data_IF_515030742448
#
_entry.id   IF_515030742448
#
_cell.length_a   1.000
_cell.length_b   1.000
_cell.length_c   1.000
_cell.angle_alpha   90.00
_cell.angle_beta   90.00
_cell.angle_gamma   90.00
#
_symmetry.space_group_name_H-M   'P 1'
#
loop_
_entity.id
_entity.type
_entity.pdbx_description
1 polymer ?
#
# COMPACT_ATOMS: atom_id res chain seq x y z
N UNK A 1 -22.99 12.91 -13.78
CA UNK A 1 -22.17 12.65 -14.91
C UNK A 1 -21.12 13.62 -14.89
N UNK A 2 -19.43 13.22 -15.09
CA UNK A 2 -18.83 14.56 -15.05
C UNK A 2 -18.58 15.17 -16.15
N UNK A 3 -18.39 16.43 -16.07
CA UNK A 3 -18.14 17.87 -17.14
C UNK A 3 -17.27 16.66 -18.37
N UNK A 4 -17.05 17.32 -19.63
CA UNK A 4 -16.14 17.04 -20.56
C UNK A 4 -15.13 17.71 -20.33
N UNK A 5 -15.19 18.87 -19.76
CA UNK A 5 -14.13 19.99 -18.94
C UNK A 5 -13.18 19.01 -17.83
N UNK A 6 -13.87 18.58 -17.02
CA UNK A 6 -12.97 17.39 -16.00
C UNK A 6 -12.49 16.12 -16.63
N UNK A 7 -13.34 15.90 -17.49
CA UNK A 7 -12.71 14.58 -18.06
C UNK A 7 -11.49 14.70 -18.57
N UNK A 8 -11.16 16.03 -19.90
CA UNK A 8 -9.98 16.46 -20.26
C UNK A 8 -9.06 16.92 -18.74
N UNK A 9 -9.36 17.59 -17.62
CA UNK A 9 -8.57 17.99 -16.55
C UNK A 9 -7.94 16.45 -15.79
N UNK A 10 -8.78 15.37 -16.06
CA UNK A 10 -8.25 14.05 -15.59
C UNK A 10 -7.41 13.32 -16.01
N UNK A 11 -7.46 13.55 -17.80
CA UNK A 11 -6.69 13.36 -19.18
C UNK A 11 -5.25 13.88 -18.89
N UNK A 12 -5.15 15.24 -18.30
CA UNK A 12 -3.90 16.42 -18.20
C UNK A 12 -3.68 15.72 -17.10
N UNK A 13 -3.84 15.62 -16.31
CA UNK A 13 -2.97 15.23 -14.83
C UNK A 13 -2.51 13.94 -15.22
N UNK A 14 -3.28 12.48 -15.30
CA UNK A 14 -2.96 11.25 -15.03
C UNK A 14 -1.56 11.26 -16.80
N UNK A 15 -1.45 11.96 -17.60
CA UNK A 15 -0.58 12.31 -18.51
C UNK A 15 0.99 13.05 -18.01
N UNK A 16 0.48 14.30 -17.30
CA UNK A 16 1.65 14.61 -16.19
C UNK A 16 1.94 13.52 -15.33
N UNK A 17 1.18 12.96 -15.01
CA UNK A 17 1.89 12.00 -13.05
C UNK A 17 2.97 10.90 -13.99
N UNK A 18 2.32 10.41 -15.30
CA UNK A 18 2.98 9.21 -15.88
C UNK A 18 3.87 9.64 -16.40
N UNK A 19 4.34 11.33 -17.41
CA UNK A 19 5.09 11.71 -17.73
C UNK A 19 5.35 12.70 -17.18
N UNK A 20 6.27 13.38 -16.42
CA UNK A 20 6.41 15.11 -15.41
C UNK A 20 6.69 15.97 -16.80
N UNK A 21 7.90 15.44 -17.37
CA UNK A 21 8.42 16.09 -18.87
C UNK A 21 7.04 16.75 -19.70
N UNK A 22 6.29 16.39 -19.56
CA UNK A 22 4.57 16.42 -20.53
C UNK A 22 4.38 17.96 -20.47
N UNK A 23 4.60 18.59 -19.42
CA UNK A 23 4.53 19.86 -18.43
C UNK A 23 5.41 21.14 -18.90
N UNK A 24 6.05 21.17 -19.17
CA UNK A 24 7.79 21.54 -19.92
C UNK A 24 7.26 22.33 -20.54
N UNK A 25 6.72 22.62 -21.83
CA UNK A 25 6.01 23.42 -23.01
C UNK A 25 5.57 24.42 -21.84
N UNK A 26 4.38 23.91 -21.08
CA UNK A 26 3.44 24.87 -20.72
C UNK A 26 4.05 26.09 -19.53
N UNK A 27 5.12 25.50 -18.60
CA UNK A 27 6.01 26.41 -18.32
C UNK A 27 6.96 27.26 -18.80
N UNK A 28 7.81 26.82 -20.00
CA UNK A 28 8.57 27.58 -20.89
C UNK A 28 7.57 28.83 -20.97
N UNK A 29 6.36 28.40 -21.49
CA UNK A 29 5.22 29.54 -22.27
C UNK A 29 5.17 30.35 -21.28
N UNK A 30 4.88 29.85 -19.55
CA UNK A 30 4.64 30.93 -19.27
C UNK A 30 6.03 31.35 -18.36
N UNK A 31 6.86 31.12 -18.50
CA UNK A 31 8.49 31.54 -18.10
C UNK A 31 8.67 33.19 -19.16
N UNK A 32 8.45 32.69 -20.44
CA UNK A 32 8.31 33.37 -21.86
C UNK A 32 7.60 34.97 -21.24
N UNK A 33 6.15 34.26 -21.16
CA UNK A 33 5.70 35.47 -20.93
C UNK A 33 5.62 36.59 -19.71
N UNK A 34 6.33 36.19 -18.44
CA UNK A 34 6.57 36.41 -17.32
C UNK A 34 8.06 37.44 -17.44
N UNK A 35 8.96 36.71 -18.22
CA UNK A 35 10.17 37.24 -18.54
C UNK A 35 9.94 38.39 -19.67
N UNK A 36 8.88 38.55 -20.42
CA UNK A 36 8.98 40.03 -20.93
C UNK A 36 7.86 41.27 -20.38
N UNK A 37 7.64 40.86 -18.99
CA UNK A 37 6.97 41.80 -18.38
C UNK A 37 7.60 41.87 -16.98
N UNK A 38 8.54 41.33 -16.32
CA UNK A 38 9.33 41.62 -15.10
C UNK A 38 10.53 40.49 -15.09
N UNK A 39 11.91 41.30 -15.87
CA UNK A 39 12.91 41.15 -16.20
C UNK A 39 13.19 41.18 -14.52
N UNK A 40 13.80 39.94 -14.22
CA UNK A 40 14.71 39.54 -12.73
C UNK A 40 13.58 38.93 -12.07
N UNK A 41 12.60 38.99 -11.83
CA UNK A 41 10.91 38.26 -10.87
C UNK A 41 11.55 36.92 -10.31
N UNK A 42 11.91 37.09 -9.00
CA UNK A 42 12.47 35.84 -7.82
C UNK A 42 11.32 34.58 -8.45
N UNK A 43 10.26 34.30 -9.40
CA UNK A 43 9.09 33.87 -9.71
C UNK A 43 9.77 33.20 -10.57
N UNK A 44 10.99 33.47 -11.30
CA UNK A 44 11.24 33.56 -13.30
C UNK A 44 12.68 32.08 -12.56
N UNK A 45 12.70 31.94 -11.52
CA UNK A 45 14.43 31.28 -11.41
C UNK A 45 13.00 30.24 -10.70
N UNK A 46 12.00 30.06 -10.01
CA UNK A 46 11.18 28.95 -9.73
C UNK A 46 11.04 28.20 -10.62
N UNK A 47 10.44 28.64 -11.44
CA UNK A 47 10.33 28.24 -12.65
C UNK A 47 10.96 27.17 -13.40
N UNK A 48 12.47 28.03 -13.57
CA UNK A 48 13.60 27.05 -13.42
C UNK A 48 13.98 26.26 -13.31
N UNK A 49 13.95 25.96 -12.02
CA UNK A 49 14.18 24.78 -10.66
C UNK A 49 12.91 23.92 -11.08
N UNK A 50 11.62 24.03 -10.98
CA UNK A 50 10.51 23.26 -11.49
C UNK A 50 10.85 22.86 -12.95
N UNK A 51 11.31 23.63 -13.90
CA UNK A 51 11.65 22.69 -14.74
C UNK A 51 12.70 21.83 -15.08
N UNK A 52 13.63 22.20 -14.12
CA UNK A 52 15.06 21.34 -13.37
C UNK A 52 14.08 19.80 -12.85
N UNK A 53 13.50 19.83 -11.52
CA UNK A 53 13.06 18.99 -11.03
C UNK A 53 12.40 18.06 -11.64
N UNK A 54 11.16 18.61 -12.75
CA UNK A 54 10.39 17.83 -13.70
C UNK A 54 11.45 16.25 -14.34
N UNK A 55 12.46 17.21 -14.82
CA UNK A 55 13.61 16.02 -15.46
C UNK A 55 14.02 14.46 -14.97
N UNK A 56 14.25 14.84 -13.34
CA UNK A 56 14.33 14.10 -12.57
C UNK A 56 13.15 13.05 -11.85
N UNK A 57 11.88 13.62 -12.12
CA UNK A 57 11.05 13.43 -11.68
C UNK A 57 10.76 11.85 -11.66
N UNK A 58 10.29 10.81 -11.60
CA UNK A 58 10.14 9.63 -11.88
C UNK A 58 8.39 9.80 -11.55
N UNK A 59 8.11 8.59 -12.66
CA UNK A 59 6.60 8.65 -12.67
C UNK A 59 5.72 8.37 -11.67
N UNK A 60 4.39 8.68 -11.89
CA UNK A 60 3.64 8.86 -10.42
C UNK A 60 2.55 8.01 -10.53
N UNK A 61 1.80 6.86 -9.73
CA UNK A 61 0.40 6.06 -10.15
C UNK A 61 -0.42 7.11 -10.94
N UNK A 62 -1.08 6.62 -11.80
CA UNK A 62 -2.60 6.87 -12.43
C UNK A 62 -3.51 7.65 -11.32
N UNK A 63 -4.22 8.08 -11.65
CA UNK A 63 -5.34 8.91 -11.14
C UNK A 63 -6.46 7.90 -11.71
N UNK A 64 -7.20 7.02 -10.74
CA UNK A 64 -8.97 6.49 -11.34
C UNK A 64 -9.79 7.68 -10.61
N UNK A 65 -10.87 7.92 -11.75
CA UNK A 65 -11.99 8.85 -11.09
C UNK A 65 -13.28 8.09 -10.23
N UNK A 66 -12.85 8.73 -8.85
CA UNK A 66 -14.05 7.81 -7.77
C UNK A 66 -15.08 8.81 -7.53
N UNK A 67 -16.42 8.19 -7.43
CA UNK A 67 -17.56 8.75 -7.47
C UNK A 67 -18.18 9.36 -6.30
N UNK A 68 -17.22 9.07 -5.68
CA UNK A 68 -18.38 9.50 -4.22
C UNK A 68 -17.11 11.07 -3.49
N UNK A 69 -15.97 11.03 -4.13
CA UNK A 69 -14.95 12.26 -4.31
C UNK A 69 -15.71 12.93 -5.22
N UNK A 70 -16.00 12.54 -6.36
CA UNK A 70 -16.58 13.85 -7.19
C UNK A 70 -17.76 14.40 -6.74
N UNK A 71 -18.92 13.78 -6.23
CA UNK A 71 -19.94 13.84 -5.34
C UNK A 71 -19.52 15.51 -4.25
N UNK A 72 -18.42 14.55 -3.19
CA UNK A 72 -17.96 15.73 -1.83
C UNK A 72 -17.24 17.21 -2.72
N UNK A 73 -16.67 16.68 -4.07
CA UNK A 73 -16.77 17.92 -4.98
C UNK A 73 -17.38 19.08 -5.67
N UNK A 74 -18.10 18.76 -6.02
CA UNK A 74 -19.58 19.20 -6.87
C UNK A 74 -20.13 19.69 -5.18
N UNK A 75 -20.30 19.50 -3.97
CA UNK A 75 -21.15 19.97 -2.78
C UNK A 75 -19.96 21.09 -2.33
N UNK A 76 -18.73 20.98 -2.75
CA UNK A 76 -17.82 22.24 -2.01
C UNK A 76 -17.82 23.21 -3.25
N UNK A 77 -17.97 22.90 -4.66
CA UNK A 77 -17.84 23.91 -5.77
C UNK A 77 -18.41 24.87 -5.51
N UNK A 78 -20.09 25.29 -4.94
CA UNK A 78 -20.48 26.34 -5.11
C UNK A 78 -20.33 27.37 -3.74
N UNK A 79 -19.10 26.69 -2.83
CA UNK A 79 -18.52 27.41 -1.75
C UNK A 79 -17.34 28.21 -2.36
N UNK A 80 -16.65 27.78 -3.63
CA UNK A 80 -15.73 28.48 -4.01
C UNK A 80 -16.04 29.25 -5.05
N UNK A 81 -16.95 28.81 -5.79
CA UNK A 81 -17.03 30.56 -6.54
C UNK A 81 -17.75 31.38 -6.52
N UNK A 82 -16.58 32.32 -6.94
CA UNK A 82 -16.98 33.95 -6.47
C UNK A 82 -16.45 33.96 -5.00
N UNK A 83 -15.88 32.95 -4.41
CA UNK A 83 -15.26 33.83 -3.19
C UNK A 83 -13.45 33.58 -3.48
N UNK A 84 -13.56 35.16 -3.58
CA UNK A 84 -11.94 35.18 -3.61
C UNK A 84 -11.16 34.90 -2.02
N UNK A 85 -11.76 34.72 -0.95
CA UNK A 85 -10.89 34.24 0.32
C UNK A 85 -10.98 32.80 0.36
N UNK A 86 -11.50 31.99 -0.25
CA UNK A 86 -10.94 30.71 -0.16
C UNK A 86 -10.13 30.26 -0.30
N UNK A 87 -9.82 28.82 0.29
CA UNK A 87 -8.54 28.36 0.64
C UNK A 87 -8.50 27.46 -0.82
N UNK A 88 -7.33 27.45 -1.61
CA UNK A 88 -7.47 26.74 -2.72
C UNK A 88 -6.40 25.42 -2.58
N UNK A 89 -5.85 25.13 -1.41
CA UNK A 89 -5.29 24.21 -1.02
C UNK A 89 -5.32 23.64 0.03
N UNK A 90 -5.81 22.65 -0.30
CA UNK A 90 -6.33 21.69 2.03
C UNK A 90 -5.80 20.53 1.97
N UNK A 91 -5.30 20.14 3.14
CA UNK A 91 -5.44 19.01 3.08
C UNK A 91 -5.96 18.15 4.25
N UNK A 92 -6.05 17.29 4.71
CA UNK A 92 -6.83 16.08 5.35
C UNK A 92 -7.63 16.80 6.98
N UNK A 93 -6.74 17.92 7.33
CA UNK A 93 -7.16 19.12 8.75
C UNK A 93 -8.28 19.78 8.25
N UNK A 94 -8.67 20.44 6.92
CA UNK A 94 -9.77 20.82 6.07
C UNK A 94 -10.65 20.54 5.97
N UNK A 95 -10.26 19.34 5.39
CA UNK A 95 -11.43 18.25 4.67
C UNK A 95 -12.55 17.82 5.40
N UNK A 96 -12.18 17.60 7.14
CA UNK A 96 -13.17 16.85 7.71
C UNK A 96 -14.82 17.44 7.41
N UNK A 97 -15.74 16.80 7.13
CA UNK A 97 -17.13 16.80 6.86
C UNK A 97 -17.34 17.45 5.42
N UNK A 98 -16.50 17.59 4.47
CA UNK A 98 -16.24 17.42 3.08
C UNK A 98 -15.91 16.01 2.38
N UNK A 99 -15.06 15.54 2.74
CA UNK A 99 -14.64 14.30 2.37
C UNK A 99 -15.21 13.38 3.40
N UNK A 100 -15.71 12.48 2.29
CA UNK A 100 -16.12 10.64 3.07
C UNK A 100 -15.23 10.69 3.99
N UNK A 101 -16.13 10.38 5.51
CA UNK A 101 -14.92 9.62 6.53
C UNK A 101 -13.85 8.41 6.18
N UNK A 102 -14.44 7.28 5.11
CA UNK A 102 -13.67 6.47 4.54
C UNK A 102 -12.38 7.23 4.18
N UNK A 103 -12.19 7.75 3.21
CA UNK A 103 -11.64 8.70 2.84
C UNK A 103 -10.19 9.03 3.39
N UNK A 104 -10.52 9.36 4.63
CA UNK A 104 -9.86 10.32 5.68
C UNK A 104 -8.96 9.83 6.30
N UNK A 105 -8.65 8.59 6.19
CA UNK A 105 -7.04 7.60 6.60
C UNK A 105 -6.32 7.77 5.81
N UNK A 106 -6.53 8.08 4.33
CA UNK A 106 -5.55 8.50 3.34
C UNK A 106 -5.18 9.51 3.34
N UNK A 107 -5.33 10.37 4.26
CA UNK A 107 -4.88 12.06 4.27
C UNK A 107 -5.48 12.84 2.95
N UNK A 108 -6.69 12.64 2.40
CA UNK A 108 -6.87 13.57 1.09
C UNK A 108 -6.44 14.84 1.46
N UNK A 109 -6.39 15.17 0.05
CA UNK A 109 -5.98 16.64 -0.62
C UNK A 109 -6.96 17.21 -1.31
N UNK A 110 -7.45 18.34 -1.11
CA UNK A 110 -8.05 19.45 -1.98
C UNK A 110 -7.19 20.59 -2.88
N UNK A 111 -7.31 20.77 -4.56
CA UNK A 111 -7.06 21.76 -4.83
C UNK A 111 -8.02 22.72 -6.21
N UNK A 112 -8.18 23.71 -5.94
CA UNK A 112 -9.24 24.36 -6.34
C UNK A 112 -8.56 25.63 -7.37
N UNK A 113 -9.08 25.72 -8.60
CA UNK A 113 -8.43 26.61 -9.37
C UNK A 113 -9.88 27.34 -10.27
N UNK A 114 -9.64 28.52 -10.38
CA UNK A 114 -10.16 29.45 -11.33
C UNK A 114 -10.01 30.25 -12.72
N UNK A 115 -10.77 29.95 -13.77
CA UNK A 115 -10.71 31.09 -14.70
C UNK A 115 -9.38 29.80 -15.90
N UNK A 116 -9.15 29.17 -15.57
CA UNK A 116 -8.35 28.12 -16.71
C UNK A 116 -9.58 27.84 -17.85
N UNK A 117 -8.16 28.56 -18.74
CA UNK A 117 -9.46 28.71 -20.36
C UNK A 117 -9.37 27.03 -20.50
N UNK A 118 -8.07 26.54 -20.51
CA UNK A 118 -8.36 24.67 -21.40
C UNK A 118 -7.67 24.14 -19.99
N UNK A 119 -8.00 22.93 -19.73
CA UNK A 119 -7.39 22.32 -18.73
C UNK A 119 -6.03 21.63 -18.69
N UNK A 120 -5.32 21.79 -19.39
CA UNK A 120 -3.60 21.89 -18.82
C UNK A 120 -3.62 23.18 -18.30
N UNK A 121 -4.29 24.41 -18.38
CA UNK A 121 -3.86 25.56 -17.85
C UNK A 121 -4.07 25.02 -16.41
N UNK A 122 -5.32 24.51 -15.84
CA UNK A 122 -5.79 24.22 -14.44
C UNK A 122 -4.30 24.05 -13.79
N UNK A 123 -4.03 22.29 -14.49
CA UNK A 123 -2.53 22.02 -14.07
C UNK A 123 -1.23 23.19 -13.99
N UNK A 124 -1.19 23.76 -15.05
CA UNK A 124 0.04 25.15 -15.06
C UNK A 124 -0.23 25.82 -14.07
N UNK A 125 -1.34 26.59 -13.90
CA UNK A 125 -1.83 27.39 -12.69
C UNK A 125 -1.08 26.97 -11.11
N UNK A 126 -2.26 25.60 -10.98
CA UNK A 126 -1.69 25.06 -9.95
C UNK A 126 -0.01 24.90 -9.28
N UNK A 127 0.37 24.17 -10.39
CA UNK A 127 2.10 23.73 -10.48
C UNK A 127 2.65 24.91 -10.58
N UNK A 128 2.88 25.89 -10.73
CA UNK A 128 3.43 27.37 -10.83
C UNK A 128 2.47 28.40 -10.07
N UNK A 129 1.48 28.43 -8.85
CA UNK A 129 1.00 29.39 -8.70
C UNK A 129 2.04 30.24 -7.70
N UNK A 130 2.12 31.75 -8.12
CA UNK A 130 2.84 32.39 -7.02
C UNK A 130 2.73 32.75 -5.71
N UNK A 131 1.84 32.43 -5.46
CA UNK A 131 0.71 33.18 -4.25
C UNK A 131 0.78 31.94 -3.55
N UNK A 132 1.04 30.94 -3.83
CA UNK A 132 1.57 29.62 -3.08
C UNK A 132 2.41 29.47 -2.34
N UNK A 133 3.19 30.34 -1.41
CA UNK A 133 4.51 30.43 -1.01
C UNK A 133 4.97 28.98 -0.81
N UNK A 134 4.14 27.97 -0.25
CA UNK A 134 4.59 26.78 0.10
C UNK A 134 4.56 25.58 -0.59
N UNK A 135 3.88 25.76 -1.73
CA UNK A 135 3.95 24.83 -3.10
C UNK A 135 2.64 23.83 -2.56
N UNK A 136 1.76 23.76 -1.25
CA UNK A 136 0.88 23.36 -1.57
C UNK A 136 0.56 22.39 -2.72
N UNK A 137 -0.11 23.19 -3.76
CA UNK A 137 -0.87 22.92 -4.57
C UNK A 137 0.45 21.94 -5.46
N UNK A 138 1.42 22.14 -5.90
CA UNK A 138 2.53 21.22 -6.56
C UNK A 138 2.60 20.34 -5.77
N UNK A 139 2.62 19.90 -4.10
CA UNK A 139 3.02 19.01 -3.41
C UNK A 139 1.83 17.86 -3.58
N UNK A 140 0.61 18.73 -3.86
CA UNK A 140 -0.55 17.97 -3.75
C UNK A 140 -0.47 16.98 -4.98
N UNK A 141 -0.20 17.78 -6.42
CA UNK A 141 -0.21 16.87 -7.29
C UNK A 141 0.84 16.02 -7.31
N UNK A 142 1.66 16.36 -7.00
CA UNK A 142 3.14 15.16 -6.83
C UNK A 142 3.30 14.03 -6.30
N UNK A 143 2.27 14.39 -5.05
CA UNK A 143 2.26 13.22 -4.27
C UNK A 143 1.85 11.21 -4.57
N UNK A 144 2.51 10.47 -4.98
CA UNK A 144 2.63 9.43 -5.04
C UNK A 144 1.58 8.78 -4.34
N UNK A 145 0.98 9.04 -3.06
CA UNK A 145 0.52 8.49 -1.99
C UNK A 145 -1.26 8.64 -3.07
N UNK A 146 -1.69 9.44 -3.76
CA UNK A 146 -2.79 9.58 -4.35
C UNK A 146 -3.12 9.22 -5.54
N UNK A 147 -3.85 8.02 -5.62
CA UNK A 147 -4.70 7.05 -6.72
C UNK A 147 -5.74 7.25 -7.01
N UNK A 148 -6.31 7.98 -6.40
CA UNK A 148 -7.95 8.32 -6.77
C UNK A 148 -8.64 9.80 -6.77
N UNK A 149 -9.10 10.37 -7.40
CA UNK A 149 -9.37 11.75 -7.57
C UNK A 149 -11.09 12.16 -7.93
N UNK A 150 -11.81 12.96 -7.28
CA UNK A 150 -12.94 13.45 -7.77
C UNK A 150 -12.70 14.82 -8.24
N UNK A 151 -13.64 15.07 -9.14
CA UNK A 151 -13.28 16.24 -10.00
C UNK A 151 -14.66 16.99 -10.39
N UNK A 152 -15.06 17.86 -9.47
CA UNK A 152 -16.19 18.90 -10.13
C UNK A 152 -15.77 20.33 -10.77
N UNK A 153 -16.77 20.77 -11.48
CA UNK A 153 -16.32 21.61 -12.65
C UNK A 153 -17.91 22.45 -12.83
N UNK A 154 -17.89 23.72 -13.03
CA UNK A 154 -18.65 24.77 -13.30
C UNK A 154 -18.29 25.41 -14.10
N UNK A 155 -19.02 26.22 -14.82
CA UNK A 155 -18.52 27.55 -15.61
C UNK A 155 -19.91 28.67 -15.19
N UNK A 156 -18.89 30.05 -14.32
CA UNK A 156 -19.45 30.83 -14.15
C UNK A 156 -18.71 32.14 -14.40
N UNK A 157 -19.28 32.80 -14.71
CA UNK A 157 -19.19 34.51 -15.60
C UNK A 157 -17.92 34.12 -16.42
N UNK A 158 -18.56 33.05 -17.32
CA UNK A 158 -17.36 32.76 -18.93
C UNK A 158 -16.26 31.92 -18.44
N UNK A 159 -15.75 31.96 -16.82
CA UNK A 159 -14.77 31.45 -16.38
C UNK A 159 -14.86 29.76 -15.81
N UNK A 160 -13.98 28.69 -16.01
CA UNK A 160 -14.15 27.39 -15.56
C UNK A 160 -13.94 27.63 -13.91
N UNK A 161 -14.67 27.14 -13.32
CA UNK A 161 -14.44 27.07 -11.88
C UNK A 161 -14.29 25.47 -11.66
N UNK A 162 -13.39 24.90 -11.20
CA UNK A 162 -12.86 23.50 -11.10
C UNK A 162 -11.96 23.24 -9.52
N UNK A 163 -12.76 22.11 -8.73
CA UNK A 163 -12.33 21.67 -7.43
C UNK A 163 -11.58 19.85 -7.76
N UNK A 164 -10.98 19.95 -7.32
CA UNK A 164 -9.87 18.45 -7.55
C UNK A 164 -10.05 18.03 -6.04
N UNK A 165 -10.49 16.75 -5.52
CA UNK A 165 -10.33 16.11 -4.30
C UNK A 165 -9.30 14.96 -4.56
N UNK A 166 -8.07 14.58 -3.61
CA UNK A 166 -7.36 13.30 -3.85
C UNK A 166 -7.58 12.37 -2.72
N UNK A 167 -6.99 11.42 -3.32
CA UNK A 167 -7.43 9.85 -2.27
C UNK A 167 -6.13 9.78 -2.67
N UNK A 168 -5.56 8.78 -1.42
CA UNK A 168 -5.21 7.38 -1.70
C UNK A 168 -6.31 5.88 -1.54
N UNK A 169 -5.48 5.27 -1.80
CA UNK A 169 -6.30 3.72 -1.57
C UNK A 169 -6.65 3.71 0.10
N UNK A 170 -7.74 3.71 -0.10
CA UNK A 170 -8.53 3.18 1.57
C UNK A 170 -7.14 2.02 1.63
N UNK A 171 -6.60 2.29 3.16
CA UNK A 171 -5.61 1.45 3.88
C UNK A 171 -6.76 0.63 4.16
N UNK A 172 -6.61 -0.66 3.57
CA UNK A 172 -7.97 -1.83 4.37
C UNK A 172 -7.06 -1.55 6.04
N UNK A 173 -8.21 -1.26 7.09
CA UNK A 173 -7.81 -0.58 8.47
C UNK A 173 -6.47 -2.56 8.55
N UNK A 174 -5.87 -1.52 9.60
CA UNK A 174 -4.96 -2.34 9.61
C UNK A 174 -5.90 -4.17 10.45
N UNK A 175 -5.33 -4.88 10.12
CA UNK A 175 -6.06 -6.18 10.79
C UNK A 175 -5.98 -5.96 12.25
N UNK A 176 -7.05 -6.15 12.71
CA UNK A 176 -6.53 -6.83 14.33
C UNK A 176 -6.00 -8.18 14.11
N UNK A 177 -4.43 -7.81 14.74
CA UNK A 177 -3.48 -9.04 14.89
C UNK A 177 -3.45 -8.92 15.67
N UNK A 178 -4.41 -10.36 16.33
CA UNK A 178 -4.05 -11.14 17.76
C UNK A 178 -2.83 -12.12 18.10
N UNK A 179 -2.00 -11.69 17.57
CA UNK A 179 -0.51 -12.66 17.92
C UNK A 179 0.46 -11.94 19.37
N UNK A 180 0.96 -12.80 20.24
CA UNK A 180 2.08 -12.10 20.71
C UNK A 180 2.72 -11.63 20.50
N UNK A 181 3.00 -10.56 21.26
CA UNK A 181 4.54 -9.44 20.48
C UNK A 181 5.42 -9.86 20.27
N UNK A 182 6.09 -11.36 20.89
CA UNK A 182 7.20 -12.11 20.24
C UNK A 182 7.48 -12.18 19.05
N UNK A 183 5.80 -12.89 18.72
CA UNK A 183 5.21 -14.17 17.15
C UNK A 183 5.34 -12.49 16.02
N UNK A 184 4.75 -11.69 16.47
CA UNK A 184 4.92 -10.36 15.79
C UNK A 184 5.90 -9.68 15.04
N UNK A 185 7.14 -9.75 16.59
CA UNK A 185 8.19 -9.41 16.05
C UNK A 185 8.83 -10.46 15.10
N UNK A 186 9.02 -11.78 15.43
CA UNK A 186 9.51 -12.60 14.30
C UNK A 186 8.91 -12.55 13.00
N UNK A 187 7.60 -12.46 13.05
CA UNK A 187 6.87 -12.45 11.75
C UNK A 187 7.40 -11.26 10.85
N UNK A 188 7.40 -10.14 11.67
CA UNK A 188 8.27 -9.08 11.13
C UNK A 188 9.36 -9.05 10.65
N UNK A 189 10.41 -9.75 11.13
CA UNK A 189 11.58 -10.03 10.80
C UNK A 189 11.78 -10.97 9.39
N UNK A 190 11.02 -11.59 9.28
CA UNK A 190 10.23 -12.39 7.93
C UNK A 190 10.19 -11.57 7.02
N UNK A 191 9.05 -10.84 7.30
CA UNK A 191 8.77 -9.82 5.98
C UNK A 191 9.90 -8.90 5.63
N UNK A 192 11.08 -8.52 6.36
CA UNK A 192 11.96 -7.54 6.28
C UNK A 192 12.79 -8.62 5.11
N UNK A 193 13.03 -9.54 5.61
CA UNK A 193 14.25 -10.95 4.99
C UNK A 193 13.55 -10.92 3.33
N UNK A 194 12.23 -10.98 3.35
CA UNK A 194 11.54 -11.53 2.11
C UNK A 194 11.68 -9.99 1.05
N UNK A 195 11.56 -8.89 1.82
CA UNK A 195 11.43 -7.28 1.14
C UNK A 195 12.93 -7.04 1.42
N UNK A 196 13.67 -7.72 0.57
CA UNK A 196 14.94 -7.81 -0.06
C UNK A 196 15.89 -6.20 -0.15
N UNK A 197 14.64 -5.78 -0.88
CA UNK A 197 14.56 -4.13 -1.15
C UNK A 197 14.25 -2.60 -0.67
N UNK A 198 13.86 -3.14 0.74
CA UNK A 198 13.19 -2.29 1.43
C UNK A 198 11.88 -1.18 1.25
N UNK A 199 11.45 -2.06 -0.02
CA UNK A 199 10.07 -1.47 -0.09
C UNK A 199 8.67 -1.32 0.81
N UNK A 200 8.89 -2.08 1.14
CA UNK A 200 7.57 -2.34 2.49
C UNK A 200 6.20 -3.08 1.79
N UNK A 201 6.32 -3.67 0.64
CA UNK A 201 6.08 -4.66 -0.15
C UNK A 201 6.62 -5.67 -0.78
N UNK A 202 5.98 -7.30 -0.31
CA UNK A 202 6.91 -8.35 -1.33
C UNK A 202 6.54 -8.16 -2.47
N UNK A 203 7.41 -8.70 -3.11
CA UNK A 203 7.14 -8.62 -4.85
C UNK A 203 6.68 -10.56 -5.03
N UNK A 204 5.68 -10.56 -5.12
CA UNK A 204 5.17 -11.48 -4.99
C UNK A 204 5.87 -12.60 -6.57
N UNK A 205 5.68 -11.76 -7.99
CA UNK A 205 6.21 -12.61 -9.14
C UNK A 205 8.06 -12.92 -8.54
N UNK A 206 8.55 -11.91 -7.87
CA UNK A 206 10.54 -12.44 -7.55
C UNK A 206 10.24 -13.39 -6.23
N UNK A 207 9.18 -13.74 -5.28
CA UNK A 207 9.26 -14.75 -4.94
C UNK A 207 9.23 -16.44 -5.13
N UNK A 208 8.18 -15.76 -6.17
CA UNK A 208 7.23 -17.09 -7.07
C UNK A 208 8.67 -17.53 -7.92
N UNK A 209 9.67 -16.66 -8.52
CA UNK A 209 10.64 -17.04 -9.45
C UNK A 209 11.67 -17.42 -8.16
N UNK A 210 11.88 -17.46 -7.10
CA UNK A 210 13.23 -18.01 -6.16
C UNK A 210 12.51 -19.04 -5.96
N UNK A 211 11.27 -19.66 -5.60
CA UNK A 211 10.66 -20.83 -5.23
C UNK A 211 11.02 -21.78 -6.07
N UNK A 212 10.60 -20.88 -7.48
CA UNK A 212 11.04 -22.40 -8.78
C UNK A 212 12.27 -22.52 -8.78
N UNK A 213 12.88 -21.69 -8.84
CA UNK A 213 14.53 -21.94 -8.31
C UNK A 213 14.99 -22.87 -7.38
N UNK A 214 14.38 -22.93 -6.75
CA UNK A 214 15.06 -24.14 -5.84
C UNK A 214 14.00 -25.05 -5.50
N UNK A 215 12.75 -25.46 -6.77
CA UNK A 215 12.21 -26.50 -6.76
C UNK A 215 10.99 -26.65 -5.52
N UNK A 216 10.37 -25.19 -4.66
CA UNK A 216 9.79 -25.91 -3.93
C UNK A 216 8.20 -26.31 -4.09
N UNK A 217 7.66 -26.24 -5.66
CA UNK A 217 6.80 -26.74 -6.16
C UNK A 217 6.76 -28.51 -6.36
N UNK A 218 7.97 -29.06 -6.24
CA UNK A 218 7.76 -30.37 -5.88
C UNK A 218 7.95 -31.11 -4.70
N UNK A 219 7.84 -29.63 -3.66
CA UNK A 219 7.82 -30.88 -2.03
C UNK A 219 6.78 -29.87 -1.36
N UNK A 220 6.16 -28.84 -1.95
CA UNK A 220 4.73 -28.07 -1.45
C UNK A 220 3.99 -27.29 -2.44
N UNK A 221 3.32 -28.32 -3.09
CA UNK A 221 2.15 -27.86 -3.62
C UNK A 221 1.31 -26.74 -3.72
N UNK A 222 0.96 -26.29 -2.28
CA UNK A 222 0.15 -25.42 -1.50
C UNK A 222 0.76 -24.51 -1.08
N UNK A 223 1.90 -23.78 -1.23
CA UNK A 223 2.66 -22.97 -1.26
C UNK A 223 2.26 -21.83 -2.35
N UNK A 224 1.96 -22.60 -3.79
CA UNK A 224 1.44 -21.40 -4.80
C UNK A 224 0.03 -20.70 -4.33
N UNK A 225 -0.90 -21.43 -4.12
CA UNK A 225 -2.10 -21.38 -3.23
C UNK A 225 -2.00 -20.46 -1.84
N UNK A 226 -1.12 -20.23 -1.51
CA UNK A 226 -0.52 -18.98 -0.66
C UNK A 226 -0.44 -17.80 -1.12
N UNK A 227 1.08 -18.18 -1.81
CA UNK A 227 1.07 -17.05 -2.78
C UNK A 227 0.10 -16.47 -3.76
N UNK A 228 -0.65 -16.90 -3.95
CA UNK A 228 -1.62 -16.47 -4.66
C UNK A 228 -3.14 -15.31 -3.67
N UNK A 229 -3.40 -16.24 -2.39
CA UNK A 229 -4.22 -15.30 -1.51
C UNK A 229 -3.54 -14.09 -1.28
N UNK A 230 -1.81 -14.54 -0.96
CA UNK A 230 -1.06 -13.20 -0.14
C UNK A 230 -1.28 -12.07 -1.69
N UNK A 231 -1.20 -12.22 -2.76
CA UNK A 231 -0.92 -11.11 -3.84
C UNK A 231 -2.38 -10.29 -3.92
N UNK A 232 -1.73 -9.40 -4.24
CA UNK A 232 -2.44 -8.14 -4.93
C UNK A 232 -2.10 -7.19 -5.91
N UNK A 233 -2.48 -7.25 -6.96
CA UNK A 233 -1.12 -7.01 -8.20
C UNK A 233 0.25 -7.29 -8.24
N UNK A 234 0.51 -8.44 -8.33
CA UNK A 234 1.76 -9.17 -8.13
C UNK A 234 2.83 -8.66 -6.66
N UNK A 235 1.72 -7.78 -5.67
CA UNK A 235 2.49 -7.33 -4.11
C UNK A 235 1.48 -8.06 -3.34
N UNK A 236 2.33 -7.83 -2.39
CA UNK A 236 1.91 -8.63 -0.87
C UNK A 236 2.47 -7.27 0.00
N UNK A 237 1.41 -6.86 0.92
CA UNK A 237 2.07 -5.36 1.93
C UNK A 237 2.04 -6.28 3.28
N UNK A 238 2.63 -5.59 4.12
CA UNK A 238 2.96 -5.75 5.36
C UNK A 238 1.34 -6.31 6.02
N UNK A 239 0.38 -5.04 6.38
CA UNK A 239 -0.95 -5.77 6.79
C UNK A 239 -1.73 -7.01 6.19
N UNK A 240 -1.08 -6.97 5.13
CA UNK A 240 -2.02 -8.70 4.51
C UNK A 240 -1.39 -9.47 4.70
N UNK A 241 0.22 -9.80 4.73
CA UNK A 241 0.99 -10.38 5.25
C UNK A 241 0.80 -10.91 6.61
N UNK A 242 0.83 -9.96 7.42
CA UNK A 242 0.27 -9.86 9.37
C UNK A 242 -1.27 -10.80 9.24
N UNK A 243 -2.08 -9.94 8.90
CA UNK A 243 -3.28 -10.74 8.52
C UNK A 243 -3.26 -12.41 7.83
N UNK A 244 -2.74 -12.69 7.17
CA UNK A 244 -2.71 -14.15 6.76
C UNK A 244 -2.14 -14.82 7.79
N UNK A 245 -0.70 -14.80 7.87
CA UNK A 245 -0.09 -15.21 8.89
C UNK A 245 -0.93 -15.36 10.74
N UNK A 246 -1.76 -14.25 10.66
CA UNK A 246 -2.65 -14.40 11.96
C UNK A 246 -3.63 -15.75 11.64
N UNK A 247 -3.99 -15.17 10.90
CA UNK A 247 -5.19 -16.72 10.67
C UNK A 247 -4.83 -17.72 10.85
N UNK A 248 -3.41 -17.81 10.32
CA UNK A 248 -2.98 -19.09 10.03
C UNK A 248 -2.71 -19.92 11.51
N UNK A 249 -1.52 -18.99 12.36
CA UNK A 249 -0.95 -19.00 13.33
C UNK A 249 -2.61 -19.39 14.96
N UNK A 250 -3.58 -18.55 14.54
CA UNK A 250 -4.42 -18.94 15.23
C UNK A 250 -5.74 -20.42 15.36
N UNK A 251 -5.02 -20.37 13.85
CA UNK A 251 -5.79 -21.69 13.43
C UNK A 251 -4.95 -22.90 14.65
N UNK A 252 -3.74 -22.83 14.87
CA UNK A 252 -3.23 -23.69 15.67
C UNK A 252 -3.47 -23.84 16.87
N UNK A 253 -4.97 -22.91 17.22
CA UNK A 253 -5.33 -23.18 18.63
C UNK A 253 -6.72 -23.98 18.30
N UNK A 254 -6.84 -24.33 17.65
CA UNK A 254 -8.32 -25.11 17.05
C UNK A 254 -7.90 -26.58 16.82
N UNK A 255 -8.68 -27.47 16.87
CA UNK A 255 -8.75 -28.85 16.84
C UNK A 255 -8.07 -29.09 14.73
N UNK A 256 -8.59 -28.73 14.86
CA UNK A 256 -8.58 -29.09 13.03
C UNK A 256 -6.86 -28.55 12.40
N UNK A 257 -6.95 -27.25 12.99
CA UNK A 257 -5.05 -26.82 12.99
C UNK A 257 -4.18 -27.64 13.77
N UNK A 258 -4.42 -27.69 15.07
CA UNK A 258 -3.68 -28.64 15.14
C UNK A 258 -3.23 -30.24 14.62
N UNK A 259 -4.71 -31.32 14.00
CA UNK A 259 -4.31 -32.38 13.54
C UNK A 259 -3.47 -31.25 12.01
N UNK A 260 -4.18 -30.46 11.40
CA UNK A 260 -2.80 -30.22 10.41
C UNK A 260 -1.60 -30.03 10.79
N UNK A 261 -0.72 -29.32 11.43
CA UNK A 261 0.02 -29.08 11.89
C UNK A 261 0.53 -30.85 12.56
N UNK A 262 0.46 -31.73 12.92
CA UNK A 262 0.19 -32.61 13.52
C UNK A 262 0.98 -33.99 12.03
N UNK A 263 -0.03 -33.66 11.29
CA UNK A 263 -0.12 -34.24 9.75
C UNK A 263 1.22 -34.04 9.26
N UNK A 264 1.82 -32.73 9.06
CA UNK A 264 2.72 -32.49 8.76
C UNK A 264 4.66 -32.65 9.17
N UNK A 265 3.66 -33.13 10.74
CA UNK A 265 4.94 -33.47 11.15
C UNK A 265 5.39 -35.33 11.36
N UNK A 266 4.47 -35.62 10.60
CA UNK A 266 4.42 -37.44 10.04
C UNK A 266 4.91 -37.68 8.69
N UNK A 267 6.36 -38.49 8.88
CA UNK A 267 6.61 -38.79 7.56
C UNK A 267 6.49 -39.46 6.78
N UNK A 268 5.39 -40.35 7.74
CA UNK A 268 4.62 -42.06 6.82
C UNK A 268 3.23 -41.70 7.41
N UNK A 269 2.68 -41.88 5.99
CA UNK A 269 0.82 -41.59 6.33
C UNK A 269 0.25 -42.59 6.58
N UNK A 270 0.82 -43.99 6.62
CA UNK A 270 0.49 -44.96 7.26
C UNK A 270 0.45 -44.91 8.64
N UNK A 271 1.42 -43.87 9.37
CA UNK A 271 1.39 -44.26 10.55
C UNK A 271 0.73 -42.99 11.62
N UNK A 272 -0.16 -42.71 12.23
CA UNK A 272 -0.89 -42.02 13.43
C UNK A 272 -0.19 -40.97 14.39
N UNK A 273 1.62 -40.94 13.99
CA UNK A 273 2.54 -41.43 15.10
C UNK A 273 3.80 -40.21 14.80
N UNK A 274 4.18 -39.48 15.28
CA UNK A 274 5.54 -38.62 15.33
C UNK A 274 6.70 -39.81 16.32
N UNK A 275 7.27 -40.54 15.03
CA UNK A 275 8.27 -41.23 16.05
C UNK A 275 9.62 -40.64 16.07
N UNK A 276 10.33 -41.57 16.98
CA UNK A 276 12.09 -40.40 17.29
C UNK A 276 12.35 -40.31 16.02
N UNK A 277 12.59 -41.13 15.23
CA UNK A 277 12.83 -40.70 13.76
C UNK A 277 12.45 -39.21 13.52
N UNK A 278 11.33 -39.21 12.72
CA UNK A 278 11.05 -38.16 12.49
C UNK A 278 10.82 -36.75 13.24
N UNK A 279 11.26 -36.94 14.86
CA UNK A 279 11.38 -35.63 15.24
C UNK A 279 12.92 -36.04 15.67
N UNK A 280 13.79 -36.88 15.41
CA UNK A 280 15.15 -36.10 15.20
C UNK A 280 15.57 -35.31 13.74
N UNK A 281 14.85 -36.11 12.96
CA UNK A 281 14.84 -35.61 11.32
C UNK A 281 14.16 -33.69 11.39
N UNK A 282 13.16 -33.47 12.46
CA UNK A 282 12.40 -32.09 12.71
C UNK A 282 13.30 -31.23 13.35
N UNK A 283 14.36 -31.85 14.28
CA UNK A 283 15.26 -30.85 15.43
C UNK A 283 16.19 -30.99 14.39
N UNK A 284 16.89 -31.69 13.25
CA UNK A 284 17.87 -31.53 12.36
C UNK A 284 17.45 -30.08 11.62
N UNK A 285 16.47 -30.35 11.18
CA UNK A 285 16.24 -29.19 9.73
C UNK A 285 15.66 -27.95 10.70
N UNK A 286 15.53 -28.02 11.87
CA UNK A 286 15.53 -26.74 12.53
C UNK A 286 16.54 -26.29 13.40
N UNK A 287 18.00 -27.10 13.02
CA UNK A 287 19.24 -27.16 13.11
C UNK A 287 19.18 -26.57 14.67
N UNK A 288 18.17 -27.18 15.55
CA UNK A 288 18.77 -27.03 17.16
C UNK A 288 19.63 -27.43 17.90
N UNK A 289 20.75 -27.65 17.27
CA UNK A 289 22.41 -28.61 18.25
C UNK A 289 21.63 -28.84 19.14
N UNK A 290 20.70 -30.28 18.79
CA UNK A 290 20.42 -30.91 20.31
C UNK A 290 21.41 -32.56 20.09
N UNK A 291 22.08 -33.00 20.94
CA UNK A 291 22.24 -34.35 20.81
C UNK A 291 20.92 -34.98 20.95
N UNK A 292 21.64 -36.60 20.17
CA UNK A 292 20.40 -37.80 20.11
C UNK A 292 20.10 -38.14 21.43
N UNK A 293 20.53 -38.05 22.43
CA UNK A 293 20.21 -37.93 23.82
C UNK A 293 19.43 -37.30 24.54
N UNK A 294 19.58 -36.18 23.95
CA UNK A 294 18.70 -35.08 24.42
C UNK A 294 17.07 -35.09 23.75
N UNK A 295 17.24 -35.36 22.22
CA UNK A 295 16.15 -35.80 21.49
C UNK A 295 15.06 -36.64 21.93
N UNK A 296 16.00 -38.03 22.38
CA UNK A 296 15.53 -39.04 23.19
C UNK A 296 14.79 -38.73 24.64
N UNK A 297 15.46 -38.16 25.45
CA UNK A 297 14.78 -37.66 26.86
C UNK A 297 13.76 -36.74 25.96
N UNK A 298 13.59 -35.75 25.81
CA UNK A 298 12.81 -35.13 24.92
C UNK A 298 11.16 -35.53 24.86
N UNK A 299 11.49 -36.74 23.49
CA UNK A 299 10.48 -37.34 23.54
C UNK A 299 10.29 -38.28 24.42
N UNK A 300 10.42 -39.14 25.37
CA UNK A 300 10.41 -40.05 26.78
C UNK A 300 9.39 -38.91 27.47
N UNK A 301 9.62 -37.39 27.96
CA UNK A 301 9.28 -36.73 28.71
C UNK A 301 7.63 -36.28 27.73
N UNK A 302 7.63 -36.15 26.96
CA UNK A 302 6.32 -35.88 25.62
C UNK A 302 5.38 -36.98 25.56
N UNK A 303 5.65 -37.87 26.00
CA UNK A 303 4.29 -39.37 25.61
C UNK A 303 4.92 -40.15 26.81
N UNK A 304 3.43 -40.90 27.14
CA UNK A 304 3.13 -42.14 27.96
C UNK A 304 3.59 -43.18 28.13
N UNK A 305 4.26 -43.51 26.54
CA UNK A 305 4.64 -44.73 25.82
C UNK A 305 6.06 -44.50 26.11
N UNK A 306 7.12 -43.25 25.99
CA UNK A 306 8.25 -43.52 25.97
C UNK A 306 8.95 -43.48 24.02
N UNK A 307 7.82 -43.99 23.59
CA UNK A 307 8.53 -44.51 21.84
C UNK A 307 8.00 -43.29 20.69
N UNK A 308 6.85 -42.75 20.85
CA UNK A 308 6.36 -41.95 19.83
C UNK A 308 4.95 -41.38 20.52
N UNK A 309 5.08 -39.64 19.88
CA UNK A 309 3.60 -39.17 20.13
C UNK A 309 2.70 -39.35 19.93
N UNK A 310 1.46 -39.55 20.22
CA UNK A 310 -0.06 -39.17 19.59
C UNK A 310 -0.65 -38.43 19.23
N UNK A 311 -1.56 -37.95 18.67
CA UNK A 311 -2.19 -36.58 18.20
C UNK A 311 -3.01 -36.38 19.39
N UNK A 312 -3.78 -37.24 20.32
CA UNK A 312 -4.06 -36.45 21.96
C UNK A 312 -3.25 -36.00 22.94
N UNK A 313 -1.65 -36.70 22.99
CA UNK A 313 0.09 -36.26 23.31
C UNK A 313 -0.19 -34.32 23.04
N UNK A 314 -0.12 -34.44 21.64
CA UNK A 314 0.53 -33.70 21.33
C UNK A 314 -0.48 -32.50 21.50
N UNK A 315 -1.63 -32.57 21.09
CA UNK A 315 -2.52 -31.82 21.73
C UNK A 315 -2.50 -31.42 23.00
N UNK A 316 -2.55 -32.20 23.57
CA UNK A 316 -2.14 -31.78 25.87
C UNK A 316 -1.05 -31.15 25.92
N UNK A 317 0.05 -31.20 25.31
CA UNK A 317 1.03 -30.62 24.73
C UNK A 317 1.06 -29.26 24.20
N UNK A 318 0.68 -29.41 23.22
CA UNK A 318 0.35 -27.70 22.84
C UNK A 318 -0.66 -26.51 23.65
N UNK A 319 -1.68 -26.96 24.09
CA UNK A 319 -2.16 -26.06 24.77
C UNK A 319 -1.54 -26.63 26.42
N UNK A 320 -0.83 -27.00 26.53
CA UNK A 320 0.06 -26.58 28.39
C UNK A 320 1.05 -25.49 28.12
N UNK A 321 1.14 -25.27 26.72
CA UNK A 321 2.06 -24.24 26.65
C UNK A 321 1.44 -22.65 26.60
N UNK A 322 0.22 -22.61 26.70
CA UNK A 322 -0.90 -21.77 26.78
C UNK A 322 -0.98 -21.20 28.25
N UNK A 323 -0.26 -21.72 29.43
CA UNK A 323 -0.71 -21.20 30.77
C UNK A 323 1.15 -21.09 31.47
#
# INVERSE_FOLDING_TARGET
MSTKFAQNVLRELNKFRQNPRSIQRQCDLVRKGFSRIRHGDPFLKEIEYFIQEIQTMNSLPVLELNDNLTEAAKKELPNFIGNESYKKYRRSEDLDGIVPDLFMKSNPAMVADDGADEPINVLTKVLLDKQDRFKEGRNILCDPKFTQVGIAHEVFEEENWVICIFAGKEEEPEPEIDLPEGDLTELKKAFDILDAKGTGKLDMVEIKKTMDNMRFYQTDPDLYGILKDLSDNDKCSWPKFASYANKKLTDRKTQEGLETIFSLLIDDPDKDTITFETFRKICNELDSGLSEEQIRDMLKASTKNGKEITFEEFEEYMKGLEK
#
